data_IF_591870200792
#
_entry.id   IF_591870200792
#
_cell.length_a   1.000
_cell.length_b   1.000
_cell.length_c   1.000
_cell.angle_alpha   90.00
_cell.angle_beta   90.00
_cell.angle_gamma   90.00
#
_symmetry.space_group_name_H-M   'P 1'
#
loop_
_entity.id
_entity.type
_entity.pdbx_description
1 polymer ?
#
# COMPACT_ATOMS: atom_id res chain seq x y z
N UNK A 1 -43.22 27.60 -65.84
CA UNK A 1 -44.30 27.25 -66.44
C UNK A 1 -44.25 25.61 -66.49
N UNK A 2 -44.72 24.52 -64.81
CA UNK A 2 -44.53 23.59 -65.07
C UNK A 2 -45.55 23.16 -63.96
N UNK A 3 -46.80 23.23 -64.18
CA UNK A 3 -47.59 23.43 -62.79
C UNK A 3 -49.27 22.46 -64.10
N UNK A 4 -49.47 22.12 -64.89
CA UNK A 4 -50.12 21.32 -65.71
C UNK A 4 -49.74 19.64 -66.05
N UNK A 5 -49.83 18.86 -65.17
CA UNK A 5 -50.88 17.48 -65.52
C UNK A 5 -50.63 16.43 -64.29
N UNK A 6 -50.92 16.82 -63.24
CA UNK A 6 -51.21 15.96 -61.68
C UNK A 6 -52.87 15.53 -61.81
N UNK A 7 -53.31 14.59 -61.81
CA UNK A 7 -54.76 14.78 -61.89
C UNK A 7 -55.31 14.38 -60.28
N UNK A 8 -56.26 14.70 -59.70
CA UNK A 8 -56.98 14.93 -58.65
C UNK A 8 -56.46 14.25 -57.76
N UNK A 9 -56.66 12.44 -57.92
CA UNK A 9 -55.85 11.47 -57.17
C UNK A 9 -54.32 11.83 -56.90
N UNK A 10 -53.58 12.45 -57.54
CA UNK A 10 -52.61 12.80 -56.94
C UNK A 10 -52.18 13.45 -55.77
N UNK A 11 -53.07 14.61 -56.20
CA UNK A 11 -53.65 16.02 -55.02
C UNK A 11 -53.52 15.09 -53.58
N UNK A 12 -54.51 14.16 -53.69
CA UNK A 12 -54.68 13.42 -52.32
C UNK A 12 -53.66 12.45 -51.87
N UNK A 13 -53.35 12.37 -52.29
CA UNK A 13 -51.87 11.13 -52.45
C UNK A 13 -51.07 11.73 -51.50
N UNK A 14 -50.62 13.14 -52.08
CA UNK A 14 -49.89 14.45 -51.83
C UNK A 14 -50.12 14.45 -50.62
N UNK A 15 -51.17 15.32 -50.32
CA UNK A 15 -51.87 15.69 -49.09
C UNK A 15 -51.91 14.55 -48.00
N UNK A 16 -52.20 12.82 -48.23
CA UNK A 16 -52.09 12.13 -46.61
C UNK A 16 -50.78 12.20 -46.42
N UNK A 17 -49.72 11.64 -47.88
CA UNK A 17 -48.16 11.06 -46.87
C UNK A 17 -47.81 13.08 -46.36
N UNK A 18 -47.94 14.15 -46.48
CA UNK A 18 -47.87 14.94 -45.84
C UNK A 18 -48.36 14.97 -44.32
N UNK A 19 -49.36 14.78 -44.17
CA UNK A 19 -50.37 14.68 -43.09
C UNK A 19 -49.67 13.57 -41.96
N UNK A 20 -49.07 12.14 -42.69
CA UNK A 20 -48.42 11.34 -42.12
C UNK A 20 -47.53 11.56 -41.38
N UNK A 21 -46.60 12.43 -42.43
CA UNK A 21 -45.30 13.00 -42.01
C UNK A 21 -45.10 13.93 -40.99
N UNK A 22 -46.28 14.68 -41.15
CA UNK A 22 -46.49 15.46 -39.83
C UNK A 22 -46.83 14.99 -38.69
N UNK A 23 -47.63 14.07 -38.47
CA UNK A 23 -48.29 13.27 -37.62
C UNK A 23 -47.18 12.68 -37.17
N UNK A 24 -46.40 12.25 -37.38
CA UNK A 24 -44.95 11.49 -37.37
C UNK A 24 -44.08 12.55 -36.12
N UNK A 25 -43.49 13.55 -37.01
CA UNK A 25 -42.62 14.73 -36.31
C UNK A 25 -43.74 15.01 -35.26
N UNK A 26 -45.03 15.16 -35.03
CA UNK A 26 -45.49 15.97 -33.82
C UNK A 26 -45.33 14.59 -32.77
N UNK A 27 -45.66 12.86 -33.25
CA UNK A 27 -45.77 12.05 -32.15
C UNK A 27 -43.79 12.08 -31.63
N UNK A 28 -43.19 12.04 -32.73
CA UNK A 28 -41.67 12.10 -32.26
C UNK A 28 -41.07 13.48 -31.41
N UNK A 29 -42.22 14.94 -31.42
CA UNK A 29 -41.62 16.01 -30.47
C UNK A 29 -42.34 15.71 -29.28
N UNK A 30 -43.61 14.93 -29.24
CA UNK A 30 -44.53 14.41 -28.32
C UNK A 30 -43.22 13.94 -27.13
N UNK A 31 -42.70 12.66 -27.82
CA UNK A 31 -41.96 11.68 -26.59
C UNK A 31 -40.33 12.26 -26.62
N UNK A 32 -40.20 13.29 -27.49
CA UNK A 32 -38.69 14.30 -26.92
C UNK A 32 -39.56 14.88 -25.53
N UNK A 33 -40.38 15.65 -25.71
CA UNK A 33 -40.57 16.37 -24.16
C UNK A 33 -41.12 15.69 -23.06
N UNK A 34 -41.99 14.23 -23.65
CA UNK A 34 -42.04 13.19 -22.32
C UNK A 34 -40.81 12.68 -21.21
N UNK A 35 -39.57 12.51 -22.14
CA UNK A 35 -38.63 11.87 -21.90
C UNK A 35 -37.84 13.45 -20.85
N UNK A 36 -37.99 14.35 -21.44
CA UNK A 36 -37.68 15.43 -19.79
C UNK A 36 -38.02 15.69 -18.46
N UNK A 37 -39.01 15.31 -18.22
CA UNK A 37 -39.79 14.97 -17.24
C UNK A 37 -38.74 14.31 -16.04
N UNK A 38 -38.48 13.18 -16.36
CA UNK A 38 -37.59 12.39 -15.27
C UNK A 38 -36.85 13.29 -14.65
N UNK A 39 -35.73 14.50 -15.09
CA UNK A 39 -34.80 15.11 -14.18
C UNK A 39 -35.09 16.19 -13.66
N UNK A 40 -36.44 16.50 -13.15
CA UNK A 40 -36.50 18.04 -12.79
C UNK A 40 -37.05 18.02 -11.39
N UNK A 41 -37.84 16.58 -10.77
CA UNK A 41 -38.06 16.40 -9.63
C UNK A 41 -36.67 16.36 -8.71
N UNK A 42 -35.69 15.38 -9.16
CA UNK A 42 -34.62 15.38 -8.46
C UNK A 42 -33.98 16.51 -8.14
N UNK A 43 -33.97 17.38 -9.11
CA UNK A 43 -33.04 18.53 -8.64
C UNK A 43 -33.62 19.34 -7.87
N UNK A 44 -34.87 19.69 -7.77
CA UNK A 44 -35.34 20.73 -6.89
C UNK A 44 -35.49 20.00 -5.27
N UNK A 45 -35.51 18.86 -5.20
CA UNK A 45 -35.43 17.94 -4.00
C UNK A 45 -33.82 18.54 -3.53
N UNK A 46 -32.59 18.22 -4.33
CA UNK A 46 -30.97 18.40 -4.15
C UNK A 46 -31.50 19.97 -3.70
N UNK A 47 -32.38 20.76 -4.45
CA UNK A 47 -31.78 22.03 -4.12
C UNK A 47 -32.45 22.74 -2.84
N UNK A 48 -33.27 21.97 -2.51
CA UNK A 48 -33.94 22.02 -0.79
C UNK A 48 -33.03 21.42 -0.09
N UNK A 49 -32.57 20.14 0.29
CA UNK A 49 -31.33 19.99 0.95
C UNK A 49 -30.47 20.55 0.90
N UNK A 50 -29.59 21.48 -0.27
CA UNK A 50 -28.71 22.49 0.20
C UNK A 50 -29.11 23.62 0.69
N UNK A 51 -30.00 24.04 0.33
CA UNK A 51 -30.32 24.88 1.22
C UNK A 51 -30.65 24.92 2.82
N UNK A 52 -31.21 24.13 3.21
CA UNK A 52 -30.90 23.23 5.11
C UNK A 52 -29.24 23.43 5.01
N UNK A 53 -28.66 22.49 4.30
CA UNK A 53 -27.05 22.97 4.81
C UNK A 53 -26.46 24.44 4.80
N UNK A 54 -27.26 25.11 3.98
CA UNK A 54 -26.48 26.57 4.25
C UNK A 54 -27.44 27.11 5.42
N UNK A 55 -28.33 26.76 5.95
CA UNK A 55 -29.15 27.37 7.09
C UNK A 55 -28.31 27.33 7.75
N UNK A 56 -28.02 25.77 8.18
CA UNK A 56 -27.35 25.32 9.85
C UNK A 56 -25.92 25.77 9.76
N UNK A 57 -24.84 25.83 8.51
CA UNK A 57 -23.75 26.45 8.45
C UNK A 57 -23.53 27.92 8.73
N UNK A 58 -24.69 28.75 8.33
CA UNK A 58 -24.91 30.01 8.93
C UNK A 58 -24.95 30.46 9.78
N UNK A 59 -25.86 29.32 10.89
CA UNK A 59 -26.27 29.37 12.07
C UNK A 59 -25.14 29.00 13.06
N UNK A 60 -24.27 28.06 12.76
CA UNK A 60 -22.97 27.65 13.72
C UNK A 60 -22.09 28.69 13.22
N UNK A 61 -21.70 28.97 12.17
CA UNK A 61 -20.81 30.29 11.93
C UNK A 61 -21.23 31.70 12.54
N UNK A 62 -22.44 31.79 12.99
CA UNK A 62 -22.61 33.35 13.44
C UNK A 62 -23.05 32.50 14.98
N UNK A 63 -23.02 31.59 15.16
CA UNK A 63 -23.86 31.46 17.02
C UNK A 63 -23.08 30.01 17.89
N UNK A 64 -22.33 30.05 16.63
CA UNK A 64 -21.20 28.92 18.15
C UNK A 64 -20.83 29.19 19.04
N UNK A 65 -20.05 28.99 20.15
CA UNK A 65 -19.93 29.65 20.79
C UNK A 65 -18.30 29.88 21.71
N UNK A 66 -17.38 29.58 19.96
CA UNK A 66 -16.01 29.89 19.60
C UNK A 66 -16.13 30.30 18.23
N UNK A 67 -14.97 31.16 17.72
CA UNK A 67 -15.24 31.34 16.06
C UNK A 67 -14.56 29.93 15.69
N UNK A 68 -15.09 30.19 14.42
CA UNK A 68 -14.85 29.03 13.29
C UNK A 68 -14.65 29.54 12.15
N UNK A 69 -13.46 28.94 11.37
CA UNK A 69 -13.50 29.68 9.82
C UNK A 69 -14.39 29.08 9.25
N UNK A 70 -14.57 29.58 7.61
CA UNK A 70 -14.56 29.05 6.76
C UNK A 70 -14.53 27.24 6.58
N UNK A 71 -13.36 27.54 6.20
CA UNK A 71 -12.32 26.69 5.76
C UNK A 71 -12.75 24.98 6.92
N UNK A 72 -12.44 25.36 7.87
CA UNK A 72 -12.64 24.61 9.43
C UNK A 72 -13.89 23.54 9.15
N UNK A 73 -15.27 24.70 9.41
CA UNK A 73 -16.45 24.39 8.76
C UNK A 73 -16.71 23.54 7.85
N UNK A 74 -16.52 23.79 6.66
CA UNK A 74 -16.42 23.18 5.52
C UNK A 74 -15.60 22.11 5.32
N UNK A 75 -14.30 21.85 5.98
CA UNK A 75 -13.46 20.58 5.87
C UNK A 75 -14.28 19.45 6.69
N UNK A 76 -14.62 20.09 8.23
CA UNK A 76 -15.32 19.17 8.92
C UNK A 76 -16.56 18.61 7.95
N UNK A 77 -17.55 19.32 7.42
CA UNK A 77 -18.88 18.84 7.12
C UNK A 77 -18.48 18.05 5.70
N UNK A 78 -17.90 18.34 4.92
CA UNK A 78 -17.35 16.93 4.16
C UNK A 78 -16.26 15.95 4.47
N UNK A 79 -16.02 15.85 5.62
CA UNK A 79 -15.20 15.10 6.55
C UNK A 79 -16.20 14.10 6.90
N UNK A 80 -17.38 14.61 7.38
CA UNK A 80 -18.68 14.20 8.23
C UNK A 80 -19.52 13.43 7.45
N UNK A 81 -19.94 14.06 6.33
CA UNK A 81 -20.47 13.81 4.88
C UNK A 81 -20.13 12.15 4.45
N UNK A 82 -18.19 12.53 4.27
CA UNK A 82 -17.45 11.16 3.72
C UNK A 82 -17.15 9.65 4.39
N UNK A 83 -16.90 10.09 5.76
CA UNK A 83 -16.78 9.21 7.00
C UNK A 83 -18.12 8.45 7.76
N UNK A 84 -19.80 9.45 7.19
CA UNK A 84 -20.65 8.62 6.92
C UNK A 84 -21.11 7.19 6.27
N UNK A 85 -20.22 7.61 5.44
CA UNK A 85 -20.33 6.48 3.91
C UNK A 85 -20.33 5.36 4.17
N UNK A 86 -18.01 5.11 4.67
CA UNK A 86 -17.62 4.26 4.90
C UNK A 86 -16.31 4.94 6.50
N UNK A 87 -15.42 3.97 6.69
CA UNK A 87 -14.46 4.61 7.20
C UNK A 87 -13.01 4.84 6.49
N UNK A 88 -13.38 4.86 5.20
CA UNK A 88 -11.88 4.44 4.31
C UNK A 88 -12.40 5.91 3.56
N UNK A 89 -13.71 6.61 3.61
CA UNK A 89 -13.55 7.65 2.68
C UNK A 89 -13.51 8.94 3.67
N UNK A 90 -12.94 9.91 2.95
CA UNK A 90 -12.41 11.04 3.59
C UNK A 90 -12.17 12.32 2.82
N UNK A 91 -12.69 13.61 3.15
CA UNK A 91 -11.54 14.76 2.60
C UNK A 91 -10.24 14.92 2.82
N UNK A 92 -9.56 15.22 1.80
CA UNK A 92 -7.90 15.47 2.45
C UNK A 92 -7.60 16.72 2.02
N UNK A 93 -6.73 17.81 2.69
CA UNK A 93 -6.55 19.24 2.72
C UNK A 93 -5.49 19.13 1.81
N UNK A 94 -5.41 20.39 0.92
CA UNK A 94 -3.86 20.21 -0.12
C UNK A 94 -2.82 19.71 0.75
N UNK A 95 -2.09 19.95 2.09
CA UNK A 95 -1.13 19.63 2.79
C UNK A 95 -1.67 17.79 2.86
N UNK A 96 -2.30 17.56 3.44
CA UNK A 96 -2.17 15.49 3.55
C UNK A 96 -2.75 14.88 1.94
N UNK A 97 -2.94 15.71 0.93
CA UNK A 97 -2.79 15.23 -0.12
C UNK A 97 -1.09 14.92 -1.03
N UNK A 98 -0.77 16.50 -0.60
CA UNK A 98 0.37 16.30 -0.63
C UNK A 98 1.76 15.34 0.32
N UNK A 99 0.72 15.10 1.02
CA UNK A 99 2.21 14.11 1.70
C UNK A 99 1.51 12.52 1.57
N UNK A 100 -0.05 12.83 1.49
CA UNK A 100 -0.55 11.20 0.96
C UNK A 100 0.51 10.42 -0.58
N UNK A 101 0.68 12.24 -1.23
CA UNK A 101 1.61 11.64 -2.73
C UNK A 101 2.79 10.88 -2.71
N UNK A 102 3.67 11.95 -1.52
CA UNK A 102 4.75 11.49 -1.26
C UNK A 102 5.25 9.99 -0.29
N UNK A 103 4.30 9.88 0.28
CA UNK A 103 4.10 8.32 0.57
C UNK A 103 3.84 7.57 -0.39
N UNK A 104 3.03 7.57 -1.21
CA UNK A 104 2.40 6.62 -2.44
C UNK A 104 3.40 6.39 -3.86
N UNK A 105 4.41 7.55 -3.73
CA UNK A 105 5.75 7.71 -4.43
C UNK A 105 6.66 6.95 -4.09
N UNK A 106 6.71 6.86 -2.25
CA UNK A 106 7.69 5.95 -2.10
C UNK A 106 9.25 6.78 -1.88
N UNK A 107 8.55 8.42 -2.33
CA UNK A 107 10.23 9.57 -1.92
C UNK A 107 9.28 10.78 -1.51
N UNK A 108 9.91 11.21 -0.96
CA UNK A 108 10.17 12.47 -0.43
C UNK A 108 11.11 13.79 -0.54
N UNK A 109 10.92 15.13 -0.29
CA UNK A 109 11.90 16.22 -0.64
C UNK A 109 12.96 15.67 1.09
N UNK A 110 13.55 15.91 0.88
CA UNK A 110 14.58 16.14 2.31
C UNK A 110 16.24 15.58 2.27
N UNK A 111 16.70 15.51 3.65
CA UNK A 111 18.15 14.99 3.59
C UNK A 111 18.66 13.50 3.59
N UNK A 112 17.61 12.51 3.77
CA UNK A 112 18.34 11.41 4.23
C UNK A 112 18.73 11.02 5.44
N UNK A 113 18.26 11.46 6.37
CA UNK A 113 18.31 11.38 7.78
C UNK A 113 17.22 10.36 8.41
N UNK A 114 18.34 9.36 9.10
CA UNK A 114 17.14 8.59 10.30
C UNK A 114 17.34 9.24 11.25
N UNK A 115 16.61 9.51 12.54
CA UNK A 115 16.81 10.60 13.22
C UNK A 115 15.90 9.82 15.17
N UNK A 116 16.41 10.11 15.87
CA UNK A 116 15.38 9.70 17.05
C UNK A 116 15.74 11.12 17.80
N UNK A 117 15.13 11.31 19.12
CA UNK A 117 14.80 12.34 20.20
C UNK A 117 16.23 11.43 21.49
N UNK A 118 16.93 12.24 22.22
CA UNK A 118 17.77 11.47 23.19
C UNK A 118 18.45 12.89 23.74
N UNK A 119 18.09 13.04 24.63
CA UNK A 119 18.49 14.28 26.17
C UNK A 119 17.74 15.39 25.57
N UNK A 120 16.92 15.41 25.03
CA UNK A 120 16.04 16.67 24.38
C UNK A 120 16.73 17.45 23.21
N UNK A 121 17.52 16.37 22.23
CA UNK A 121 17.91 16.79 20.67
C UNK A 121 17.57 16.06 19.84
N UNK A 122 17.91 16.11 18.85
CA UNK A 122 17.21 15.31 18.05
C UNK A 122 18.98 14.54 17.24
N UNK A 123 18.86 13.46 17.20
CA UNK A 123 20.42 12.26 17.31
C UNK A 123 19.77 12.08 16.00
N UNK A 124 21.07 11.83 15.02
CA UNK A 124 21.52 10.85 13.99
C UNK A 124 21.30 9.75 14.42
N UNK A 125 20.41 9.00 14.06
CA UNK A 125 20.86 7.21 13.89
C UNK A 125 21.43 6.72 13.18
N UNK A 126 21.45 7.19 11.74
CA UNK A 126 22.08 6.92 10.46
C UNK A 126 22.21 7.77 9.34
N UNK A 127 23.03 8.52 8.75
CA UNK A 127 22.79 9.07 7.44
C UNK A 127 22.17 7.78 6.61
N UNK A 128 21.33 7.64 5.39
CA UNK A 128 21.22 6.99 4.34
C UNK A 128 21.82 7.03 3.20
N UNK A 129 22.77 6.16 2.70
CA UNK A 129 23.91 5.98 1.56
C UNK A 129 23.01 6.81 0.45
N UNK A 130 24.48 7.67 -0.08
CA UNK A 130 23.98 8.44 -1.40
C UNK A 130 23.07 9.42 -1.25
N UNK A 131 22.53 9.66 0.01
CA UNK A 131 21.44 11.16 0.16
C UNK A 131 22.85 11.84 0.26
N UNK A 132 21.36 13.56 0.64
CA UNK A 132 22.58 14.83 0.52
C UNK A 132 22.93 14.55 2.34
N UNK A 133 22.61 14.27 3.34
CA UNK A 133 23.09 14.37 4.32
C UNK A 133 24.35 13.35 4.53
N UNK A 134 24.19 11.98 3.76
CA UNK A 134 25.57 11.55 3.88
C UNK A 134 26.50 12.08 2.96
N UNK A 135 26.37 12.48 1.79
CA UNK A 135 27.27 13.18 1.09
C UNK A 135 27.94 14.84 1.53
N UNK A 136 27.33 15.41 2.73
CA UNK A 136 27.47 16.74 3.47
C UNK A 136 28.64 16.16 4.46
N UNK A 137 28.20 14.41 4.99
CA UNK A 137 29.28 13.91 6.05
C UNK A 137 28.86 14.56 7.12
N UNK A 138 27.24 14.02 7.27
CA UNK A 138 26.58 13.57 8.54
C UNK A 138 26.94 12.37 9.06
N UNK A 139 26.97 12.17 10.44
CA UNK A 139 27.71 10.63 10.96
C UNK A 139 26.57 10.23 11.99
N UNK A 140 26.60 8.99 11.77
CA UNK A 140 25.59 7.86 12.90
C UNK A 140 26.44 8.71 14.26
N UNK A 141 24.88 8.80 15.19
CA UNK A 141 25.79 9.84 16.62
C UNK A 141 25.51 11.29 16.60
N UNK A 142 25.84 12.07 15.75
CA UNK A 142 25.91 13.17 15.73
C UNK A 142 24.45 14.07 16.19
N UNK A 143 24.74 15.11 16.83
CA UNK A 143 23.28 15.59 17.39
C UNK A 143 23.28 16.77 16.41
N UNK A 144 21.66 16.82 16.26
CA UNK A 144 21.40 18.22 15.52
C UNK A 144 20.80 18.88 16.70
N UNK A 145 20.83 20.36 16.95
CA UNK A 145 20.83 21.31 17.88
C UNK A 145 20.25 22.49 17.51
N UNK A 146 20.00 22.84 15.84
CA UNK A 146 19.76 24.00 15.61
C UNK A 146 19.27 23.82 13.91
N UNK A 147 17.78 24.25 13.53
CA UNK A 147 17.50 23.92 12.20
C UNK A 147 17.49 25.69 11.99
N UNK A 148 17.98 25.69 10.55
CA UNK A 148 17.69 27.48 9.82
C UNK A 148 18.45 28.40 11.49
N UNK A 149 19.35 27.90 11.96
CA UNK A 149 19.52 28.91 13.75
C UNK A 149 18.45 28.91 14.65
N UNK A 150 16.97 28.00 14.59
CA UNK A 150 16.25 27.61 15.65
C UNK A 150 16.45 26.42 16.36
N UNK A 151 16.56 26.80 17.99
CA UNK A 151 16.82 25.36 18.95
C UNK A 151 16.10 24.23 18.62
N UNK A 152 16.31 22.95 18.91
CA UNK A 152 15.28 22.10 18.48
C UNK A 152 14.75 21.02 19.61
N UNK A 153 14.89 21.85 21.26
CA UNK A 153 15.26 21.86 22.20
C UNK A 153 13.96 21.66 22.66
N UNK A 154 12.72 22.31 22.37
CA UNK A 154 11.47 22.51 22.85
C UNK A 154 10.23 21.72 21.50
N UNK A 155 11.21 21.19 20.39
CA UNK A 155 10.95 20.74 19.59
C UNK A 155 9.95 19.28 19.83
N UNK A 156 9.27 18.63 19.26
CA UNK A 156 8.68 17.28 18.72
C UNK A 156 9.13 16.56 17.76
N UNK A 157 9.57 15.54 17.72
CA UNK A 157 10.39 14.71 16.24
C UNK A 157 9.43 15.09 15.40
N UNK A 158 8.55 14.95 15.24
CA UNK A 158 7.56 15.34 13.98
C UNK A 158 7.86 17.07 13.66
N UNK A 159 8.01 18.45 14.53
CA UNK A 159 7.79 19.34 14.04
C UNK A 159 9.76 19.56 13.47
N UNK A 160 10.11 18.72 14.03
CA UNK A 160 11.98 18.69 12.95
C UNK A 160 11.87 17.97 12.43
N UNK A 161 11.41 16.86 11.59
CA UNK A 161 10.90 16.16 10.85
C UNK A 161 10.29 16.66 9.86
N UNK A 162 9.39 17.62 10.10
CA UNK A 162 8.39 18.42 8.62
C UNK A 162 9.60 19.70 8.40
N UNK A 163 10.20 20.61 9.49
CA UNK A 163 11.42 21.29 9.00
C UNK A 163 12.43 20.76 7.79
N UNK A 164 12.88 19.98 8.53
CA UNK A 164 13.82 19.01 7.44
C UNK A 164 13.21 18.33 5.88
N UNK A 165 12.33 17.98 5.68
CA UNK A 165 11.38 17.78 4.80
C UNK A 165 11.42 19.48 3.97
N UNK A 166 11.05 19.24 3.04
CA UNK A 166 11.00 20.42 2.10
C UNK A 166 11.07 20.27 0.57
N UNK A 167 10.83 21.10 -0.56
CA UNK A 167 10.87 21.23 -1.82
C UNK A 167 12.51 20.80 -1.92
N UNK A 168 12.78 19.60 -3.07
CA UNK A 168 13.97 19.38 -3.62
C UNK A 168 14.77 20.56 -4.13
N UNK A 169 15.77 20.85 -4.22
CA UNK A 169 16.50 21.83 -3.90
C UNK A 169 16.71 23.46 -3.18
N UNK A 170 15.86 23.42 -2.37
CA UNK A 170 16.30 24.44 -0.92
C UNK A 170 17.25 23.83 -0.39
N UNK A 171 17.55 24.95 0.17
CA UNK A 171 18.65 24.13 1.27
C UNK A 171 17.96 24.96 3.21
N UNK A 172 18.74 24.02 3.88
CA UNK A 172 18.69 23.84 5.40
C UNK A 172 20.05 23.72 5.76
N UNK A 173 20.31 24.70 7.03
CA UNK A 173 21.39 24.51 7.49
C UNK A 173 21.11 23.69 9.13
N UNK A 174 21.96 22.71 9.24
CA UNK A 174 21.46 22.20 10.44
C UNK A 174 23.26 22.21 11.21
N UNK A 175 23.25 23.05 12.61
CA UNK A 175 23.84 23.21 13.66
C UNK A 175 24.16 21.77 14.25
N UNK A 176 25.32 20.98 13.81
CA UNK A 176 25.97 19.47 14.26
C UNK A 176 27.12 19.60 15.64
N UNK A 177 26.25 18.74 16.78
CA UNK A 177 26.68 18.62 17.80
C UNK A 177 27.46 17.15 17.97
N UNK A 178 28.83 17.12 17.47
CA UNK A 178 30.18 15.68 17.32
C UNK A 178 30.79 15.76 18.80
N UNK A 179 30.60 14.15 19.27
CA UNK A 179 31.81 14.13 20.20
C UNK A 179 33.13 14.45 19.68
N UNK A 180 33.92 14.92 20.59
CA UNK A 180 35.23 15.93 20.59
C UNK A 180 35.15 16.82 19.68
N UNK A 181 34.14 17.87 19.13
CA UNK A 181 34.02 19.38 18.18
C UNK A 181 33.68 19.94 18.48
N UNK A 182 34.02 21.37 18.56
CA UNK A 182 32.58 22.36 18.41
C UNK A 182 31.87 22.16 17.80
N UNK A 183 30.75 22.70 18.01
CA UNK A 183 29.15 22.88 17.25
C UNK A 183 29.90 23.82 15.97
N UNK A 184 28.92 22.69 14.75
CA UNK A 184 29.44 23.77 13.51
C UNK A 184 28.40 23.37 12.40
N UNK A 185 28.06 24.03 11.63
CA UNK A 185 26.67 24.66 10.54
C UNK A 185 27.21 24.00 9.44
N UNK A 186 26.39 22.56 8.98
CA UNK A 186 26.22 21.76 7.95
C UNK A 186 25.35 22.32 6.90
N UNK A 187 25.54 23.06 6.04
CA UNK A 187 24.43 23.55 4.61
C UNK A 187 24.08 22.34 3.97
N UNK A 188 22.78 21.88 3.98
CA UNK A 188 22.56 20.85 3.22
C UNK A 188 21.10 21.02 2.10
N UNK A 189 21.73 20.88 0.55
CA UNK A 189 20.35 21.11 -0.26
C UNK A 189 19.69 19.88 0.08
N UNK A 190 18.41 20.12 0.15
CA UNK A 190 17.61 18.95 -0.30
C UNK A 190 17.56 18.53 -1.46
N UNK A 191 17.08 16.74 -1.53
CA UNK A 191 17.11 16.09 -2.89
C UNK A 191 15.38 15.36 -2.39
N UNK A 192 15.68 14.40 -3.54
CA UNK A 192 14.46 13.48 -3.76
C UNK A 192 14.83 12.41 -3.01
N UNK A 193 14.71 12.15 -1.99
CA UNK A 193 14.75 10.93 -0.61
C UNK A 193 14.09 9.94 -1.28
N UNK A 194 14.56 8.73 -1.39
CA UNK A 194 13.33 7.59 -1.81
C UNK A 194 13.58 6.14 -0.88
N UNK A 195 12.65 5.97 -0.18
CA UNK A 195 12.41 4.94 0.57
C UNK A 195 12.47 3.70 0.54
N UNK A 196 13.37 2.59 0.62
CA UNK A 196 13.23 1.26 0.43
C UNK A 196 12.38 0.86 0.97
N UNK A 197 11.04 0.38 0.18
CA UNK A 197 10.06 -0.38 0.57
C UNK A 197 9.94 -1.68 0.93
N UNK A 198 10.93 -2.49 0.57
CA UNK A 198 11.61 -3.87 0.44
C UNK A 198 13.37 -4.03 0.69
N UNK A 199 12.87 -4.91 1.90
CA UNK A 199 14.42 -5.38 2.53
C UNK A 199 14.67 -6.57 2.23
N UNK A 200 15.90 -7.41 2.30
CA UNK A 200 15.93 -8.78 1.85
C UNK A 200 17.23 -8.87 3.16
N UNK A 201 17.06 -10.31 2.89
CA UNK A 201 18.71 -11.03 3.32
C UNK A 201 18.45 -12.32 3.29
N UNK A 202 19.44 -13.36 3.52
CA UNK A 202 19.92 -14.61 3.23
C UNK A 202 19.95 -15.32 4.67
N UNK A 203 18.91 -15.77 5.27
CA UNK A 203 18.51 -16.66 6.18
C UNK A 203 18.97 -18.10 5.82
N UNK A 204 20.27 -18.38 6.54
CA UNK A 204 20.76 -19.64 6.60
C UNK A 204 21.04 -20.06 5.13
N UNK A 205 20.37 -20.68 4.09
CA UNK A 205 19.82 -21.45 2.58
C UNK A 205 18.53 -20.56 2.32
N UNK A 206 17.27 -19.67 3.05
CA UNK A 206 16.25 -19.15 2.70
C UNK A 206 16.51 -17.64 2.20
N UNK A 207 16.40 -17.50 1.14
CA UNK A 207 15.66 -15.87 0.96
C UNK A 207 14.32 -15.45 1.86
N UNK A 208 14.86 -14.48 2.49
CA UNK A 208 13.92 -13.47 3.32
C UNK A 208 13.75 -12.27 2.45
N UNK A 209 12.26 -11.76 2.38
CA UNK A 209 12.58 -10.65 1.43
C UNK A 209 11.20 -9.92 2.61
N UNK A 210 11.03 -8.85 2.64
CA UNK A 210 10.13 -8.61 3.81
C UNK A 210 9.31 -6.93 2.63
N UNK A 211 8.32 -6.81 2.29
CA UNK A 211 7.38 -5.39 2.07
C UNK A 211 7.10 -4.61 3.06
N UNK A 212 7.42 -3.75 2.91
CA UNK A 212 6.93 -2.60 3.64
C UNK A 212 5.77 -2.33 3.94
N UNK A 213 5.88 -2.04 2.08
CA UNK A 213 4.53 -1.06 2.39
C UNK A 213 4.27 -1.10 0.57
N UNK A 214 3.18 -0.74 -0.14
CA UNK A 214 2.92 -1.01 -1.47
C UNK A 214 2.88 0.54 -1.95
N UNK A 215 4.26 1.11 -2.67
CA UNK A 215 4.52 2.09 -3.17
C UNK A 215 5.64 1.74 -4.36
N UNK A 216 5.74 3.37 -5.51
CA UNK A 216 6.08 2.83 -6.95
C UNK A 216 7.13 2.45 -6.32
N UNK A 217 7.99 2.35 -5.29
CA UNK A 217 9.23 1.24 -5.36
C UNK A 217 9.24 0.13 -5.07
N UNK A 218 8.30 -0.47 -4.87
CA UNK A 218 8.20 -1.45 -4.37
C UNK A 218 8.40 -3.13 -5.25
N UNK A 219 7.66 -3.14 -6.64
CA UNK A 219 7.86 -3.78 -7.78
C UNK A 219 9.21 -3.80 -8.48
N UNK A 220 10.13 -2.61 -7.91
CA UNK A 220 11.69 -2.80 -8.69
C UNK A 220 12.48 -3.24 -7.96
N UNK A 221 11.88 -3.01 -6.73
CA UNK A 221 12.88 -3.37 -4.87
C UNK A 221 12.78 -4.50 -4.97
N UNK A 222 11.35 -5.59 -4.93
CA UNK A 222 11.04 -6.72 -5.17
C UNK A 222 12.52 -7.59 -6.18
N UNK A 223 12.15 -6.95 -7.29
CA UNK A 223 12.64 -7.68 -8.59
C UNK A 223 14.13 -7.53 -7.90
N UNK A 224 15.28 -6.64 -7.54
CA UNK A 224 16.25 -6.10 -7.31
C UNK A 224 16.77 -7.15 -6.23
N UNK A 225 16.30 -7.33 -5.09
CA UNK A 225 15.86 -8.03 -4.17
C UNK A 225 16.55 -9.52 -4.49
N UNK A 226 15.32 -9.92 -5.64
CA UNK A 226 15.39 -11.58 -5.87
C UNK A 226 17.09 -12.06 -6.72
N UNK A 227 16.97 -11.01 -7.26
CA UNK A 227 17.95 -11.03 -8.28
C UNK A 227 19.18 -10.64 -7.47
N UNK A 228 19.53 -10.18 -6.50
CA UNK A 228 20.75 -10.28 -5.63
C UNK A 228 20.70 -11.43 -4.93
N UNK A 229 20.20 -11.73 -4.18
CA UNK A 229 19.84 -12.85 -3.42
C UNK A 229 20.19 -14.30 -4.73
N UNK A 230 19.53 -14.86 -6.01
CA UNK A 230 20.04 -15.38 -6.40
C UNK A 230 21.10 -15.15 -7.39
N UNK A 231 22.03 -14.24 -7.62
CA UNK A 231 23.44 -13.94 -7.91
C UNK A 231 24.33 -14.17 -6.98
N UNK A 232 24.04 -13.88 -5.52
CA UNK A 232 24.81 -14.19 -4.43
C UNK A 232 25.51 -15.76 -4.37
N UNK A 233 27.04 -15.86 -3.49
CA UNK A 233 27.33 -17.14 -3.87
C UNK A 233 26.75 -18.42 -2.99
N UNK A 234 25.98 -18.36 -2.58
CA UNK A 234 24.91 -19.33 -2.04
C UNK A 234 23.18 -19.12 -2.61
N UNK A 235 22.95 -18.95 -3.11
CA UNK A 235 21.32 -18.59 -4.44
C UNK A 235 20.58 -19.44 -3.09
N UNK A 236 19.74 -18.86 -2.66
CA UNK A 236 18.45 -19.31 -1.86
C UNK A 236 17.99 -20.72 -2.89
N UNK A 237 17.65 -21.51 -1.41
CA UNK A 237 16.80 -23.11 -1.69
C UNK A 237 15.25 -22.47 -2.37
N UNK A 238 15.00 -21.26 -1.52
CA UNK A 238 13.22 -21.27 -1.54
C UNK A 238 13.14 -19.94 -0.88
N UNK A 239 12.10 -18.97 -0.85
CA UNK A 239 11.69 -17.58 -0.18
C UNK A 239 10.55 -17.63 0.75
N UNK A 240 10.66 -16.50 1.61
CA UNK A 240 9.96 -16.38 2.50
C UNK A 240 9.41 -15.06 2.13
N UNK A 241 8.47 -14.19 2.45
CA UNK A 241 7.97 -13.19 1.74
C UNK A 241 7.12 -12.51 2.92
N UNK A 242 7.84 -11.60 3.56
CA UNK A 242 7.04 -11.15 5.03
C UNK A 242 6.26 -10.01 4.44
N UNK A 243 5.03 -9.90 4.59
CA UNK A 243 4.24 -9.18 4.70
C UNK A 243 3.33 -8.82 6.17
N UNK A 244 3.67 -9.14 6.99
CA UNK A 244 3.09 -8.67 8.57
C UNK A 244 3.52 -7.28 8.69
N UNK A 245 2.46 -6.83 9.00
CA UNK A 245 2.61 -5.05 9.83
C UNK A 245 2.15 -4.38 8.12
N UNK A 246 2.22 -4.96 7.21
CA UNK A 246 2.28 -4.26 5.91
C UNK A 246 0.80 -3.86 5.68
N UNK A 247 0.11 -1.98 5.72
CA UNK A 247 -1.16 -1.79 5.54
C UNK A 247 -1.53 -2.09 4.03
N UNK A 248 -0.06 -2.35 3.19
CA UNK A 248 -1.07 -2.08 1.75
C UNK A 248 -0.33 -1.13 1.07
N UNK A 249 -1.00 -0.45 0.56
CA UNK A 249 -0.85 0.54 -0.70
C UNK A 249 -1.12 0.59 -2.15
N UNK A 250 -0.60 0.93 -2.96
CA UNK A 250 -1.15 0.56 -4.51
C UNK A 250 -1.44 -0.73 -4.79
N UNK A 251 -2.32 -0.23 -5.52
CA UNK A 251 -3.31 -1.75 -6.00
C UNK A 251 -2.01 -2.50 -7.50
N UNK A 252 -1.51 -1.13 -8.38
CA UNK A 252 -1.04 -1.86 -9.23
C UNK A 252 0.17 -2.48 -8.64
N UNK A 253 1.19 -1.94 -7.66
CA UNK A 253 2.32 -2.12 -6.72
C UNK A 253 1.75 -3.93 -6.56
N UNK A 254 0.40 -4.35 -6.11
CA UNK A 254 0.35 -5.66 -5.67
C UNK A 254 0.57 -6.74 -6.60
N UNK A 255 -0.11 -6.24 -7.90
CA UNK A 255 -0.56 -6.52 -9.16
C UNK A 255 0.85 -6.96 -9.74
N UNK A 256 1.37 -6.10 -9.65
CA UNK A 256 2.98 -6.42 -10.14
C UNK A 256 4.09 -7.50 -9.64
N UNK A 257 3.32 -7.26 -8.11
CA UNK A 257 4.57 -7.65 -7.04
C UNK A 257 3.80 -9.21 -6.83
N UNK A 258 2.37 -9.74 -7.42
CA UNK A 258 2.13 -10.99 -7.11
C UNK A 258 2.44 -11.63 -9.01
N UNK A 259 2.67 -10.64 -9.93
CA UNK A 259 2.35 -11.45 -11.15
C UNK A 259 4.12 -11.97 -11.45
N UNK A 260 5.17 -11.15 -10.20
CA UNK A 260 6.48 -11.95 -10.28
C UNK A 260 6.38 -13.33 -10.03
N UNK A 261 5.58 -13.83 -9.05
CA UNK A 261 5.47 -15.06 -8.81
C UNK A 261 4.29 -15.90 -9.42
N UNK A 262 3.69 -15.72 -10.23
CA UNK A 262 2.78 -16.16 -11.49
C UNK A 262 3.41 -16.37 -12.94
N UNK A 263 3.59 -17.80 -13.58
CA UNK A 263 3.18 -17.95 -14.79
C UNK A 263 1.76 -17.27 -15.75
N UNK A 264 0.73 -17.43 -14.98
CA UNK A 264 -0.98 -17.42 -15.67
C UNK A 264 -1.89 -16.73 -14.75
N UNK A 265 -3.00 -16.63 -15.10
CA UNK A 265 -4.32 -16.57 -14.15
C UNK A 265 -4.64 -15.16 -13.76
N UNK A 266 -5.81 -15.38 -13.01
CA UNK A 266 -6.55 -14.02 -12.59
C UNK A 266 -5.73 -13.68 -11.16
N UNK A 267 -5.19 -12.25 -10.51
CA UNK A 267 -4.32 -11.98 -9.47
C UNK A 267 -5.87 -11.41 -8.75
N UNK A 268 -6.59 -10.59 -8.91
CA UNK A 268 -7.51 -10.05 -9.01
C UNK A 268 -8.51 -9.59 -9.16
N UNK A 269 -9.51 -9.21 -9.03
CA UNK A 269 -10.90 -8.71 -10.12
C UNK A 269 -11.59 -7.22 -8.90
N UNK A 270 -11.89 -6.44 -9.60
CA UNK A 270 -12.69 -5.39 -8.75
C UNK A 270 -13.83 -5.08 -9.49
N UNK A 271 -14.99 -5.42 -8.33
CA UNK A 271 -16.30 -4.63 -8.70
C UNK A 271 -16.55 -3.77 -7.94
N UNK A 272 -17.47 -3.01 -9.10
CA UNK A 272 -17.98 -1.68 -8.83
C UNK A 272 -19.25 -1.39 -8.26
N UNK A 273 -20.18 -0.16 -8.53
CA UNK A 273 -21.64 0.12 -7.54
C UNK A 273 -22.30 -0.76 -9.31
N UNK A 274 -22.12 -0.84 -10.19
CA UNK A 274 -22.35 -1.30 -11.45
C UNK A 274 -22.32 -2.96 -11.68
N UNK A 275 -23.23 -3.91 -11.95
CA UNK A 275 -22.70 -5.30 -12.68
C UNK A 275 -21.38 -5.10 -13.38
N UNK A 276 -21.74 -4.18 -14.40
CA UNK A 276 -20.99 -4.15 -15.37
C UNK A 276 -19.43 -3.75 -14.90
N UNK A 277 -18.92 -3.40 -14.16
CA UNK A 277 -18.04 -2.30 -14.12
C UNK A 277 -17.24 -3.64 -13.59
N UNK A 278 -16.96 -4.30 -13.57
CA UNK A 278 -16.00 -5.41 -13.49
C UNK A 278 -14.10 -4.79 -14.07
N UNK A 279 -13.53 -4.73 -13.43
CA UNK A 279 -12.28 -5.10 -14.17
C UNK A 279 -11.32 -5.91 -13.57
N UNK A 280 -10.93 -6.83 -14.21
CA UNK A 280 -9.92 -8.12 -13.29
C UNK A 280 -8.26 -7.58 -13.94
N UNK A 281 -7.35 -8.52 -13.28
CA UNK A 281 -6.00 -7.76 -13.48
C UNK A 281 -5.44 -9.72 -13.46
N UNK A 282 -4.88 -9.81 -14.44
CA UNK A 282 -4.40 -11.30 -14.81
C UNK A 282 -2.34 -11.01 -14.86
N UNK A 283 -2.05 -11.85 -14.66
CA UNK A 283 -0.42 -12.18 -14.12
C UNK A 283 -0.14 -12.67 -15.90
N UNK A 284 1.16 -12.00 -16.03
CA UNK A 284 1.98 -12.49 -17.08
C UNK A 284 2.87 -13.25 -17.44
N UNK A 285 3.00 -14.39 -18.33
CA UNK A 285 4.32 -14.94 -18.00
C UNK A 285 5.43 -14.60 -17.54
N UNK A 286 6.34 -15.44 -16.51
CA UNK A 286 7.28 -15.74 -15.89
C UNK A 286 7.48 -15.48 -14.50
N UNK A 287 7.99 -16.50 -13.86
CA UNK A 287 7.96 -16.45 -12.07
C UNK A 287 9.64 -16.16 -12.00
N UNK A 288 9.78 -15.61 -11.48
CA UNK A 288 11.38 -15.01 -11.40
C UNK A 288 12.59 -15.76 -10.09
N UNK A 289 11.49 -16.66 -9.31
CA UNK A 289 11.75 -17.82 -8.86
C UNK A 289 11.99 -19.06 -8.96
N UNK A 290 11.73 -19.11 -10.23
CA UNK A 290 11.67 -20.31 -11.06
C UNK A 290 10.68 -21.53 -10.30
N UNK A 291 9.54 -21.11 -9.55
CA UNK A 291 9.04 -22.24 -8.66
C UNK A 291 9.73 -22.95 -7.54
N UNK A 292 10.36 -22.14 -7.37
CA UNK A 292 11.30 -22.19 -5.94
C UNK A 292 10.27 -22.12 -4.76
N UNK A 293 10.03 -23.13 -3.97
CA UNK A 293 9.18 -22.94 -2.74
C UNK A 293 9.23 -21.28 -2.26
N UNK A 294 7.81 -20.96 -2.02
CA UNK A 294 7.63 -19.76 -1.34
C UNK A 294 6.95 -19.65 -0.01
N UNK A 295 6.90 -18.75 0.80
CA UNK A 295 5.66 -18.95 2.21
C UNK A 295 5.70 -17.59 1.98
N UNK A 296 4.81 -16.99 2.60
CA UNK A 296 4.37 -16.14 2.88
C UNK A 296 3.45 -15.82 4.11
N UNK A 297 4.24 -14.68 5.42
CA UNK A 297 4.16 -14.66 6.27
C UNK A 297 2.69 -13.23 6.35
N UNK A 298 1.48 -13.68 6.94
CA UNK A 298 0.56 -12.50 7.30
C UNK A 298 0.51 -12.37 9.18
N UNK A 299 0.01 -11.03 9.10
CA UNK A 299 -0.45 -10.98 10.71
C UNK A 299 -2.11 -10.11 10.28
N UNK A 300 -2.61 -9.59 11.47
CA UNK A 300 -3.49 -8.78 11.99
C UNK A 300 -3.24 -7.36 11.03
N UNK A 301 -1.68 -7.10 10.83
CA UNK A 301 -1.34 -5.62 9.95
C UNK A 301 -1.50 -5.88 9.00
N UNK A 302 -1.39 -6.94 7.99
CA UNK A 302 -1.74 -7.33 6.66
C UNK A 302 -2.84 -7.05 6.17
N UNK A 303 -2.87 -5.77 5.15
CA UNK A 303 -3.91 -5.46 4.78
C UNK A 303 -4.05 -4.91 3.83
N UNK A 304 -5.23 -4.60 2.70
CA UNK A 304 -5.73 -4.40 1.39
C UNK A 304 -4.67 -5.17 0.69
N UNK A 305 -3.55 -4.51 -0.07
CA UNK A 305 -2.69 -4.50 -1.39
C UNK A 305 -1.52 -6.32 -0.96
N UNK A 306 -1.70 -6.26 0.69
CA UNK A 306 -1.14 -7.12 0.97
C UNK A 306 -2.11 -8.47 0.56
N UNK A 307 -3.19 -7.94 1.37
CA UNK A 307 -4.11 -9.46 0.97
C UNK A 307 -4.17 -10.05 -0.49
N UNK A 308 -3.95 -8.73 -1.15
CA UNK A 308 -4.48 -8.98 -2.72
C UNK A 308 -3.31 -10.15 -2.78
N UNK A 309 -2.23 -9.77 -2.83
CA UNK A 309 -0.72 -11.02 -2.95
C UNK A 309 -1.11 -12.09 -2.16
N UNK A 310 -1.31 -12.31 -1.01
CA UNK A 310 -1.58 -13.35 -0.46
C UNK A 310 -2.51 -14.38 -1.11
N UNK A 311 -3.73 -13.73 -1.17
CA UNK A 311 -4.91 -13.97 -1.66
C UNK A 311 -4.60 -14.58 -2.72
N UNK A 312 -4.20 -14.43 -4.04
CA UNK A 312 -3.89 -14.34 -5.41
C UNK A 312 -3.08 -15.91 -5.43
N UNK A 313 -1.78 -15.55 -4.46
CA UNK A 313 -1.09 -16.79 -4.87
C UNK A 313 -0.99 -18.27 -3.37
N UNK A 314 -2.40 -17.59 -2.95
CA UNK A 314 -2.85 -18.87 -2.34
C UNK A 314 -3.77 -19.44 -3.10
N UNK A 315 -4.62 -18.62 -3.62
CA UNK A 315 -5.49 -19.42 -5.09
C UNK A 315 -5.12 -19.90 -5.74
N UNK A 316 -3.66 -19.80 -6.10
CA UNK A 316 -3.07 -20.53 -7.36
C UNK A 316 -2.34 -21.25 -7.11
N UNK A 317 -2.39 -22.02 -5.63
CA UNK A 317 -1.64 -22.70 -4.68
C UNK A 317 -0.03 -22.97 -4.79
N UNK A 318 0.31 -21.26 -5.48
CA UNK A 318 1.37 -20.88 -5.74
C UNK A 318 2.65 -20.51 -4.26
N UNK A 319 2.18 -20.42 -2.98
CA UNK A 319 2.44 -19.90 -2.14
C UNK A 319 1.55 -20.00 -0.83
N UNK A 320 2.13 -21.47 0.27
CA UNK A 320 1.80 -21.51 1.53
C UNK A 320 1.68 -20.30 2.45
N UNK A 321 0.77 -19.85 3.10
CA UNK A 321 -0.02 -18.60 4.02
C UNK A 321 0.48 -18.85 5.06
N UNK A 322 1.33 -18.30 5.87
CA UNK A 322 1.70 -18.83 6.81
C UNK A 322 1.62 -17.31 8.27
N UNK A 323 0.86 -17.67 9.33
CA UNK A 323 0.92 -16.88 10.36
C UNK A 323 -0.53 -16.77 11.01
N UNK A 324 -1.06 -15.33 11.04
CA UNK A 324 -2.40 -15.41 11.59
C UNK A 324 -2.89 -14.56 10.81
N UNK A 325 -4.42 -14.71 11.05
CA UNK A 325 -5.54 -14.21 9.82
C UNK A 325 -4.83 -12.26 9.80
N UNK A 326 -4.99 -11.71 8.36
CA UNK A 326 -5.31 -10.77 8.12
C UNK A 326 -6.38 -9.60 8.23
N UNK A 327 -6.27 -8.58 8.52
CA UNK A 327 -6.62 -7.14 8.42
C UNK A 327 -8.12 -7.82 7.85
N UNK A 328 -8.85 -8.08 6.76
CA UNK A 328 -9.84 -7.86 5.70
C UNK A 328 -10.15 -6.61 5.11
N UNK A 329 -9.55 -6.13 4.58
CA UNK A 329 -9.80 -5.01 3.69
C UNK A 329 -10.05 -5.04 2.46
N UNK A 330 -10.93 -5.30 2.07
CA UNK A 330 -11.34 -5.54 0.96
C UNK A 330 -11.89 -4.74 -0.12
N UNK A 331 -12.12 -3.17 0.54
CA UNK A 331 -12.63 -1.94 -0.17
C UNK A 331 -11.26 -1.13 -1.53
N UNK A 332 -11.92 -0.68 -2.25
CA UNK A 332 -11.19 0.11 -3.14
C UNK A 332 -11.46 1.64 -3.02
N UNK A 333 -10.12 2.08 -2.87
CA UNK A 333 -10.41 3.77 -2.93
C UNK A 333 -9.72 4.38 -4.13
N UNK A 334 -10.73 5.45 -4.76
CA UNK A 334 -10.40 6.44 -5.54
C UNK A 334 -9.58 7.81 -5.13
N UNK A 335 -8.77 8.39 -5.87
CA UNK A 335 -8.25 9.86 -5.18
C UNK A 335 -8.43 10.72 -6.24
N UNK A 336 -9.94 11.79 -6.07
CA UNK A 336 -10.08 12.59 -6.65
C UNK A 336 -10.09 13.73 -6.31
N UNK A 337 -8.64 14.38 -7.41
CA UNK A 337 -8.60 15.88 -7.08
C UNK A 337 -9.79 16.89 -7.34
N UNK A 338 -9.67 17.76 -6.31
CA UNK A 338 -9.99 18.73 -6.32
C UNK A 338 -9.60 20.27 -5.89
N UNK A 339 -10.35 21.33 -6.33
CA UNK A 339 -9.27 22.61 -6.26
C UNK A 339 -8.34 22.94 -4.96
N UNK A 340 -9.21 22.39 -3.95
CA UNK A 340 -8.62 22.64 -2.56
C UNK A 340 -8.13 21.79 -1.99
N UNK A 341 -7.41 20.36 -2.54
CA UNK A 341 -7.25 19.18 -2.10
C UNK A 341 -7.72 17.90 -2.92
N UNK A 342 -7.88 16.89 -2.31
CA UNK A 342 -9.22 15.68 -2.88
C UNK A 342 -9.65 15.06 -2.10
N UNK A 343 -10.35 14.29 -2.49
CA UNK A 343 -11.49 13.22 -2.01
C UNK A 343 -10.56 11.52 -1.93
N UNK A 344 -10.59 11.10 -1.12
CA UNK A 344 -10.49 9.55 -0.94
C UNK A 344 -12.12 9.16 -1.07
N UNK A 345 -12.51 8.50 -2.35
CA UNK A 345 -13.62 7.95 -2.16
C UNK A 345 -13.70 5.69 -2.41
N UNK A 346 -14.31 5.79 -1.46
CA UNK A 346 -14.54 4.24 -2.14
C UNK A 346 -15.56 4.14 -2.87
N UNK A 347 -15.42 3.23 -4.16
CA UNK A 347 -15.87 2.94 -5.58
C UNK A 347 -16.04 1.70 -5.74
N UNK A 348 -15.15 0.60 -5.00
CA UNK A 348 -15.37 -0.78 -5.42
C UNK A 348 -14.91 -1.81 -4.31
N UNK A 349 -14.96 -2.95 -4.58
CA UNK A 349 -14.39 -4.14 -3.54
C UNK A 349 -13.45 -4.78 -4.78
N UNK A 350 -12.61 -5.39 -3.66
CA UNK A 350 -11.46 -6.56 -4.51
C UNK A 350 -12.30 -7.89 -3.78
N UNK A 351 -11.89 -8.83 -4.79
CA UNK A 351 -12.30 -10.37 -5.01
C UNK A 351 -11.22 -11.23 -5.57
N UNK A 352 -10.65 -12.30 -4.94
CA UNK A 352 -9.53 -13.33 -4.67
C UNK A 352 -10.19 -13.84 -6.06
N UNK A 353 -8.75 -14.20 -6.74
CA UNK A 353 -9.07 -15.27 -7.70
C UNK A 353 -10.28 -16.67 -8.10
N UNK A 354 -10.74 -17.13 -7.18
CA UNK A 354 -11.77 -17.62 -6.44
C UNK A 354 -13.31 -17.24 -6.29
N UNK A 355 -13.21 -15.75 -6.69
CA UNK A 355 -14.38 -15.03 -6.12
C UNK A 355 -14.50 -14.44 -4.68
N UNK A 356 -13.47 -14.95 -4.09
CA UNK A 356 -14.29 -14.63 -2.84
C UNK A 356 -13.86 -12.80 -2.01
N UNK A 357 -14.65 -12.45 -1.58
CA UNK A 357 -14.53 -11.32 -0.70
C UNK A 357 -13.44 -10.99 0.21
N UNK A 358 -12.54 -10.20 0.11
CA UNK A 358 -11.61 -9.73 1.08
C UNK A 358 -12.06 -8.71 2.23
N UNK A 359 -13.44 -7.94 2.33
CA UNK A 359 -14.30 -7.37 2.63
C UNK A 359 -14.48 -8.00 3.94
N UNK A 360 -14.05 -7.25 5.35
CA UNK A 360 -14.53 -8.11 6.45
C UNK A 360 -14.17 -9.25 6.93
N UNK A 361 -13.07 -10.16 6.13
CA UNK A 361 -13.20 -11.36 6.16
C UNK A 361 -11.79 -11.92 6.72
N UNK A 362 -10.83 -10.92 5.40
CA UNK A 362 -9.67 -11.21 5.69
C UNK A 362 -8.86 -12.54 4.95
N UNK A 363 -7.62 -12.53 4.89
CA UNK A 363 -7.17 -13.79 4.44
C UNK A 363 -6.81 -14.74 5.28
N UNK A 364 -7.44 -16.15 5.58
CA UNK A 364 -7.06 -16.90 6.36
C UNK A 364 -5.83 -17.46 6.13
N UNK A 365 -4.86 -18.24 7.12
CA UNK A 365 -3.35 -18.61 6.60
C UNK A 365 -3.79 -20.07 6.82
N UNK A 366 -2.98 -21.04 5.86
CA UNK A 366 -2.92 -22.28 5.62
C UNK A 366 -2.31 -22.46 6.97
N UNK A 367 -1.52 -22.35 7.66
CA UNK A 367 -0.79 -22.88 8.82
C UNK A 367 -0.97 -21.36 9.49
N UNK A 368 -1.56 -22.06 10.78
CA UNK A 368 -1.74 -20.87 11.67
C UNK A 368 -0.45 -20.86 12.57
N UNK A 369 0.48 -19.76 12.68
CA UNK A 369 1.10 -20.12 13.50
C UNK A 369 1.41 -18.58 14.41
N UNK A 370 0.93 -18.25 15.82
CA UNK A 370 1.12 -17.48 17.12
C UNK A 370 1.98 -16.90 16.86
N UNK A 371 2.23 -15.57 16.89
CA UNK A 371 3.29 -14.70 17.65
C UNK A 371 3.80 -15.15 18.74
N UNK A 372 4.86 -15.70 18.83
CA UNK A 372 5.74 -16.81 20.04
C UNK A 372 7.12 -16.09 20.44
N UNK A 373 8.03 -16.24 21.20
CA UNK A 373 9.62 -16.11 20.92
C UNK A 373 9.59 -17.87 21.44
N UNK A 374 11.00 -18.79 20.82
CA UNK A 374 11.46 -19.66 21.16
C UNK A 374 12.13 -20.04 22.43
N UNK A 375 11.83 -20.95 23.39
CA UNK A 375 12.72 -20.93 24.31
C UNK A 375 13.56 -22.41 24.16
N UNK A 376 14.77 -22.01 23.93
CA UNK A 376 15.17 -23.58 23.78
C UNK A 376 15.73 -24.04 25.24
N UNK A 377 15.27 -25.33 25.11
CA UNK A 377 15.87 -26.08 26.24
C UNK A 377 16.69 -26.91 26.47
N UNK A 378 17.75 -26.39 26.97
CA UNK A 378 19.20 -26.92 26.93
C UNK A 378 18.95 -28.41 27.59
N UNK A 379 19.11 -29.65 26.50
CA UNK A 379 18.65 -30.89 27.25
C UNK A 379 20.48 -31.27 27.14
N UNK A 380 20.89 -31.58 28.36
CA UNK A 380 22.30 -31.61 29.50
C UNK A 380 22.42 -33.04 28.83
N UNK A 381 21.58 -33.91 28.54
CA UNK A 381 21.48 -35.53 28.89
C UNK A 381 20.83 -36.41 27.51
N UNK A 382 21.61 -36.18 26.47
CA UNK A 382 21.29 -37.01 25.48
C UNK A 382 22.02 -38.09 25.42
N UNK A 383 21.97 -39.15 25.99
CA UNK A 383 22.65 -40.27 26.19
C UNK A 383 22.44 -40.46 24.35
N UNK A 384 23.67 -40.89 23.84
CA UNK A 384 23.51 -41.77 22.31
C UNK A 384 24.09 -43.01 22.34
N UNK A 385 23.71 -43.77 21.07
CA UNK A 385 24.69 -45.24 21.30
C UNK A 385 26.09 -45.01 21.46
N UNK A 386 26.83 -44.00 20.62
CA UNK A 386 28.43 -43.25 20.92
C UNK A 386 28.75 -43.45 22.32
N UNK A 387 27.43 -43.31 23.13
CA UNK A 387 27.91 -42.79 24.86
C UNK A 387 28.05 -44.56 25.64
N UNK A 388 27.66 -45.35 24.80
CA UNK A 388 28.02 -46.48 25.68
C UNK A 388 29.28 -47.40 25.75
N UNK A 389 30.08 -47.73 26.61
CA UNK A 389 31.08 -48.56 26.61
C UNK A 389 31.36 -49.98 25.88
N UNK A 390 32.04 -49.77 24.90
CA UNK A 390 31.97 -50.80 23.56
C UNK A 390 31.13 -50.21 22.51
N UNK A 391 30.82 -48.96 22.21
CA UNK A 391 29.64 -48.58 21.10
C UNK A 391 30.61 -49.27 19.89
N UNK A 392 29.86 -49.64 18.60
CA UNK A 392 30.63 -50.23 17.49
C UNK A 392 30.54 -48.68 16.72
N UNK A 393 32.25 -48.69 16.39
CA UNK A 393 32.73 -47.49 15.51
C UNK A 393 31.45 -47.66 14.05
N UNK A 394 31.42 -46.15 13.72
CA UNK A 394 30.86 -46.23 12.35
C UNK A 394 32.04 -45.75 11.01
N UNK A 395 32.16 -46.92 10.13
CA UNK A 395 32.89 -47.23 9.46
C UNK A 395 33.17 -45.93 8.22
N UNK A 396 31.83 -45.00 8.29
CA UNK A 396 31.80 -43.46 7.70
C UNK A 396 32.29 -42.01 8.40
N UNK A 397 32.86 -42.25 9.66
CA UNK A 397 32.51 -40.79 10.39
C UNK A 397 33.64 -40.14 10.11
N UNK A 398 33.00 -39.28 9.07
CA UNK A 398 33.34 -37.61 9.13
C UNK A 398 33.00 -37.28 10.45
N UNK A 399 33.63 -37.04 11.51
CA UNK A 399 32.60 -35.31 12.69
C UNK A 399 32.61 -34.26 11.73
N UNK A 400 31.34 -33.89 11.89
CA UNK A 400 30.75 -33.09 12.02
C UNK A 400 29.50 -32.90 12.25
N UNK A 401 30.13 -32.78 14.13
CA UNK A 401 29.26 -31.86 15.14
C UNK A 401 29.21 -30.35 15.16
N UNK A 402 28.68 -29.78 13.78
CA UNK A 402 28.11 -28.39 13.79
C UNK A 402 27.11 -28.24 14.55
N UNK A 403 26.96 -28.11 16.00
CA UNK A 403 25.87 -27.52 16.80
C UNK A 403 25.61 -26.48 15.76
N UNK A 404 24.14 -26.59 15.29
CA UNK A 404 23.34 -25.17 14.50
C UNK A 404 22.65 -24.97 15.64
N UNK A 405 23.37 -23.74 16.37
CA UNK A 405 22.80 -22.59 17.04
C UNK A 405 21.88 -21.82 16.03
N UNK A 406 20.24 -22.17 16.36
CA UNK A 406 19.36 -21.07 15.49
C UNK A 406 20.31 -19.68 15.84
N UNK A 407 19.89 -18.94 14.61
CA UNK A 407 20.43 -17.38 14.61
C UNK A 407 19.40 -16.96 15.52
N UNK A 408 20.08 -15.73 16.57
CA UNK A 408 19.33 -15.10 17.29
C UNK A 408 18.24 -14.43 16.95
N UNK A 409 17.96 -14.04 15.60
CA UNK A 409 17.07 -13.76 14.56
C UNK A 409 15.65 -14.78 14.67
N UNK A 410 15.80 -15.94 14.43
CA UNK A 410 14.98 -17.05 14.72
C UNK A 410 14.74 -17.58 15.92
N UNK A 411 15.66 -17.18 17.42
CA UNK A 411 14.78 -17.68 17.96
C UNK A 411 14.31 -16.58 18.78
N UNK A 412 13.66 -15.12 18.53
CA UNK A 412 13.18 -14.24 18.70
C UNK A 412 11.54 -13.77 17.78
N UNK A 413 12.08 -14.64 16.63
CA UNK A 413 10.72 -14.40 15.61
C UNK A 413 10.01 -16.03 15.56
N UNK A 414 9.33 -16.49 16.04
CA UNK A 414 8.97 -17.85 16.18
C UNK A 414 8.39 -18.09 14.89
N UNK A 415 7.05 -16.85 14.16
CA UNK A 415 6.73 -17.38 12.89
C UNK A 415 7.80 -17.37 11.73
N UNK A 416 9.03 -16.93 11.86
CA UNK A 416 10.20 -16.63 10.65
C UNK A 416 11.06 -18.20 10.70
N UNK A 417 10.91 -18.55 11.85
CA UNK A 417 11.63 -19.86 12.31
C UNK A 417 10.84 -20.74 11.12
N UNK A 418 9.58 -20.62 11.66
CA UNK A 418 8.22 -21.76 11.44
C UNK A 418 8.19 -22.17 9.42
N UNK A 419 8.78 -20.41 9.17
CA UNK A 419 8.31 -20.39 7.75
C UNK A 419 9.56 -20.81 6.88
N UNK A 420 11.03 -20.98 7.97
CA UNK A 420 12.22 -20.99 7.22
C UNK A 420 12.16 -22.25 7.21
N UNK A 421 11.77 -23.27 8.13
CA UNK A 421 11.68 -24.57 8.34
C UNK A 421 10.89 -24.97 7.18
N UNK A 422 9.58 -24.63 6.78
CA UNK A 422 8.61 -25.03 6.01
C UNK A 422 9.13 -24.84 4.38
N UNK A 423 10.24 -23.90 4.18
CA UNK A 423 10.86 -23.76 3.01
C UNK A 423 11.97 -24.82 2.76
N UNK A 424 13.00 -24.93 3.57
CA UNK A 424 13.30 -26.17 3.39
C UNK A 424 12.81 -27.33 3.81
N UNK A 425 11.61 -27.74 4.02
CA UNK A 425 11.13 -29.07 4.19
C UNK A 425 10.40 -29.10 2.76
N UNK A 426 9.78 -28.38 1.95
CA UNK A 426 9.46 -28.33 0.57
C UNK A 426 10.33 -28.51 -0.52
N UNK A 427 11.41 -27.75 0.05
CA UNK A 427 12.60 -27.70 -1.05
C UNK A 427 13.34 -29.40 -0.54
N UNK A 428 13.26 -29.88 -0.03
CA UNK A 428 14.00 -31.64 -0.57
C UNK A 428 12.92 -32.42 -0.92
N UNK A 429 11.37 -32.14 -0.58
CA UNK A 429 10.47 -32.63 -1.48
C UNK A 429 10.35 -32.40 -2.86
N UNK A 430 10.57 -31.85 -3.68
CA UNK A 430 10.85 -30.93 -5.07
C UNK A 430 11.99 -31.91 -5.59
#
# INVERSE_FOLDING_TARGET
MIWKNYGPKTLIALTQLLKKSLMQRILLILILVFNTNVSLSDTKETYKQLSIFNEVYNRVKNQYVEEVTDKELIEKALNGMLQALDPHSSFMSEEIYKEMQMDTSGAFGGLGIEITTDKGFIKVVSPIDDTPAYNAGILAGDYITHLDGTSVVDMTLKEAIDIMKGEPGTTIVLTIFRSSEEPFDVSIKRDIIKVASVKHRLINDVGYIRIIQFNEQTTSGLKKSIKELEESDNPPIGYVLDLRNNPGGLLNESVSVTDIFLEQGEIVSIRGREKKDVQVYSAKKGDLINGKPLIILINEGSASASEIVAGALQDHDRAVIMGIKSFGKGSVQTIIPIDSGAIRLTIAKYYTPSGDSIQAIGIEPDVVVPRAELNVIDNNFTFRESDYREALDNETNEESEEEISPSEILEKDYQLSRAVDAVKTIAVLN
#
